data_IF_692447818885
#
_entry.id   IF_692447818885
#
_cell.length_a   1.000
_cell.length_b   1.000
_cell.length_c   1.000
_cell.angle_alpha   90.00
_cell.angle_beta   90.00
_cell.angle_gamma   90.00
#
_symmetry.space_group_name_H-M   'P 1'
#
loop_
_entity.id
_entity.type
_entity.pdbx_description
1 polymer ?
#
# COMPACT_ATOMS: atom_id res chain seq x y z
N UNK A 1 22.51 -19.63 -26.38
CA UNK A 1 23.17 -18.77 -24.84
C UNK A 1 21.47 -17.76 -24.69
N UNK A 2 20.81 -17.95 -23.72
CA UNK A 2 19.87 -17.11 -23.51
C UNK A 2 20.43 -15.96 -22.81
N UNK A 3 21.03 -14.97 -23.62
CA UNK A 3 21.37 -13.36 -22.76
C UNK A 3 20.32 -13.19 -21.49
N UNK A 4 20.81 -13.73 -20.49
CA UNK A 4 20.42 -13.07 -19.48
C UNK A 4 20.16 -11.64 -19.01
N UNK A 5 19.30 -11.13 -19.38
CA UNK A 5 18.76 -9.44 -18.81
C UNK A 5 19.51 -9.30 -17.35
N UNK A 6 20.31 -8.33 -17.28
CA UNK A 6 21.17 -7.67 -16.07
C UNK A 6 19.83 -7.58 -15.21
N UNK A 7 20.33 -8.20 -13.64
CA UNK A 7 19.64 -7.82 -12.66
C UNK A 7 19.58 -6.62 -12.17
N UNK A 8 18.11 -6.05 -11.91
CA UNK A 8 17.79 -4.23 -11.77
C UNK A 8 19.00 -4.16 -10.98
N UNK A 9 19.85 -4.28 -10.01
CA UNK A 9 20.95 -3.69 -9.56
C UNK A 9 22.22 -3.85 -10.01
N UNK A 10 22.32 -5.01 -10.85
CA UNK A 10 23.93 -4.35 -12.04
C UNK A 10 23.50 -2.99 -12.85
N UNK A 11 21.65 -3.20 -13.32
CA UNK A 11 21.68 -1.61 -14.34
C UNK A 11 21.51 -0.34 -13.30
N UNK A 12 21.16 -0.74 -12.42
CA UNK A 12 20.89 0.62 -11.28
C UNK A 12 22.51 0.80 -11.12
N UNK A 13 23.30 0.12 -10.81
CA UNK A 13 25.00 0.57 -10.58
C UNK A 13 25.80 0.73 -11.58
N UNK A 14 25.63 0.51 -12.86
CA UNK A 14 26.35 1.11 -14.11
C UNK A 14 25.41 2.11 -15.05
N UNK A 15 24.71 2.75 -14.57
CA UNK A 15 24.10 3.59 -15.57
C UNK A 15 24.38 4.99 -14.46
N UNK A 16 24.98 4.62 -13.17
CA UNK A 16 24.86 5.75 -12.07
C UNK A 16 23.70 6.17 -11.41
N UNK A 17 22.47 5.48 -11.86
CA UNK A 17 21.19 5.32 -11.19
C UNK A 17 21.00 6.87 -10.39
N UNK A 18 21.89 6.31 -8.99
CA UNK A 18 21.42 7.32 -7.94
C UNK A 18 21.94 8.77 -8.23
N UNK A 19 23.06 9.19 -8.83
CA UNK A 19 23.78 10.33 -8.86
C UNK A 19 22.94 10.70 -10.03
N UNK A 20 22.64 10.39 -11.17
CA UNK A 20 21.77 10.53 -12.48
C UNK A 20 20.02 11.22 -11.29
N UNK A 21 19.88 10.91 -10.80
CA UNK A 21 18.52 11.51 -10.01
C UNK A 21 18.74 12.21 -9.10
N UNK A 22 20.10 12.35 -8.61
CA UNK A 22 20.60 13.35 -7.16
C UNK A 22 20.40 14.87 -8.51
N UNK A 23 21.34 14.33 -9.51
CA UNK A 23 21.29 15.90 -10.62
C UNK A 23 19.88 16.36 -10.87
N UNK A 24 18.73 15.74 -11.02
CA UNK A 24 17.76 16.30 -11.65
C UNK A 24 17.28 17.21 -10.58
N UNK A 25 17.06 17.34 -9.16
CA UNK A 25 17.27 18.13 -8.45
C UNK A 25 17.60 17.83 -6.75
N UNK A 26 19.24 18.18 -6.20
CA UNK A 26 19.72 18.22 -5.36
C UNK A 26 19.05 18.73 -4.31
N UNK A 27 18.39 19.83 -4.23
CA UNK A 27 17.26 19.70 -2.58
C UNK A 27 15.98 18.74 -2.48
N UNK A 28 16.20 17.37 -2.89
CA UNK A 28 15.22 16.44 -2.97
C UNK A 28 15.52 15.12 -2.63
N UNK A 29 15.21 14.31 -2.11
CA UNK A 29 15.04 12.89 -1.76
C UNK A 29 14.64 12.55 -2.64
N UNK A 30 15.66 11.48 -3.37
CA UNK A 30 14.51 10.31 -4.40
C UNK A 30 14.51 9.11 -3.64
N UNK A 31 13.49 8.57 -3.39
CA UNK A 31 13.99 6.84 -2.81
C UNK A 31 13.08 6.11 -3.91
N UNK A 32 13.49 4.88 -4.08
CA UNK A 32 13.17 3.60 -4.69
C UNK A 32 12.23 2.76 -3.31
N UNK A 33 11.04 3.11 -3.70
CA UNK A 33 10.03 2.53 -2.99
C UNK A 33 9.30 1.12 -3.74
N UNK A 34 8.11 0.46 -3.47
CA UNK A 34 7.18 -0.47 -3.77
C UNK A 34 8.13 -1.99 -3.99
N UNK A 35 7.79 -2.09 -5.21
CA UNK A 35 8.32 -3.92 -5.16
C UNK A 35 9.95 -4.26 -5.23
N UNK A 36 10.82 -2.96 -5.87
CA UNK A 36 12.42 -2.98 -5.74
C UNK A 36 12.35 -2.18 -4.60
N UNK A 37 11.93 -1.68 -3.96
CA UNK A 37 12.57 -1.06 -2.89
C UNK A 37 12.41 -2.67 -1.28
N UNK A 38 11.61 -2.86 -1.62
CA UNK A 38 11.19 -3.98 -0.56
C UNK A 38 12.57 -4.83 -0.58
N UNK A 39 12.23 -5.34 -2.05
CA UNK A 39 13.58 -6.16 -2.90
C UNK A 39 14.77 -6.25 -1.98
N UNK A 40 15.50 -5.13 -2.15
CA UNK A 40 16.31 -4.36 -1.72
C UNK A 40 16.36 -4.78 -0.01
N UNK A 41 15.60 -4.61 0.44
CA UNK A 41 15.98 -4.54 2.22
C UNK A 41 15.66 -6.14 2.39
N UNK A 42 14.77 -6.82 2.22
CA UNK A 42 14.89 -8.37 2.08
C UNK A 42 15.86 -9.34 1.41
N UNK A 43 16.75 -8.32 0.85
CA UNK A 43 17.83 -8.80 0.60
C UNK A 43 19.60 -8.37 0.92
N UNK A 44 19.27 -7.18 1.94
CA UNK A 44 19.97 -6.72 2.50
C UNK A 44 21.01 -8.03 3.49
N UNK A 45 22.21 -7.64 3.27
CA UNK A 45 23.26 -8.73 3.87
C UNK A 45 23.15 -8.03 5.14
N UNK A 46 23.89 -6.65 4.53
CA UNK A 46 23.82 -5.52 6.38
C UNK A 46 22.95 -4.60 6.28
N UNK A 47 22.29 -4.34 7.40
CA UNK A 47 21.78 -2.77 7.87
C UNK A 47 21.98 -2.03 8.82
N UNK A 48 23.27 -0.93 8.58
CA UNK A 48 23.55 -0.22 9.16
C UNK A 48 22.59 1.05 9.74
N UNK A 49 21.44 0.68 11.05
CA UNK A 49 20.67 2.03 11.14
C UNK A 49 21.14 2.91 11.67
N UNK A 50 22.44 3.54 12.20
CA UNK A 50 22.61 4.34 12.62
C UNK A 50 23.05 5.60 11.31
N UNK A 51 23.80 4.57 10.30
CA UNK A 51 23.93 5.65 9.07
C UNK A 51 22.75 5.63 8.09
N UNK A 52 22.06 4.60 8.70
CA UNK A 52 20.76 4.73 6.98
C UNK A 52 21.31 3.73 5.92
N UNK A 53 22.09 2.93 6.18
CA UNK A 53 23.09 2.05 5.05
C UNK A 53 22.32 0.86 4.89
N UNK A 54 22.12 0.23 3.48
CA UNK A 54 21.79 -1.01 3.46
C UNK A 54 22.94 -1.59 2.32
N UNK A 55 22.99 -3.00 2.56
CA UNK A 55 24.60 -3.65 1.79
C UNK A 55 23.81 -4.86 1.46
N UNK A 56 23.71 -4.84 0.19
CA UNK A 56 23.15 -5.92 -0.56
C UNK A 56 24.62 -7.19 -0.74
N UNK A 57 23.73 -8.28 -0.73
CA UNK A 57 24.91 -9.83 -1.09
C UNK A 57 25.42 -9.25 -2.21
N UNK A 58 26.62 -9.78 -2.65
CA UNK A 58 27.49 -10.07 -4.37
C UNK A 58 26.06 -10.48 -5.22
N UNK A 59 25.92 -12.22 -4.82
CA UNK A 59 25.28 -13.21 -5.67
C UNK A 59 23.88 -13.15 -5.64
N UNK A 60 23.30 -12.25 -5.82
CA UNK A 60 21.51 -12.06 -5.67
C UNK A 60 20.70 -12.03 -7.07
N UNK A 61 20.20 -13.08 -7.75
CA UNK A 61 18.92 -12.99 -8.57
C UNK A 61 18.27 -12.76 -7.54
N UNK A 62 16.97 -11.80 -8.26
CA UNK A 62 16.31 -11.13 -6.98
C UNK A 62 15.01 -12.33 -6.74
N UNK A 63 14.43 -12.14 -6.09
CA UNK A 63 13.20 -13.38 -5.41
C UNK A 63 12.35 -13.57 -6.35
N UNK A 64 11.57 -12.17 -6.59
CA UNK A 64 10.23 -11.54 -7.69
C UNK A 64 10.63 -12.05 -9.31
N UNK A 65 10.13 -13.21 -9.13
CA UNK A 65 10.25 -13.61 -10.76
C UNK A 65 9.01 -13.20 -11.43
N UNK A 66 8.90 -11.68 -12.41
CA UNK A 66 7.78 -11.35 -12.88
C UNK A 66 7.83 -12.04 -14.01
N UNK A 67 7.58 -13.58 -14.49
CA UNK A 67 7.67 -14.37 -15.67
C UNK A 67 6.77 -13.27 -16.83
N UNK A 68 7.45 -12.55 -17.95
CA UNK A 68 6.96 -12.32 -18.84
C UNK A 68 6.43 -10.45 -18.44
N UNK A 69 6.28 -10.09 -16.96
CA UNK A 69 5.90 -8.74 -17.04
C UNK A 69 7.27 -7.47 -16.75
N UNK A 70 7.12 -6.44 -16.84
CA UNK A 70 8.54 -5.78 -16.38
C UNK A 70 8.90 -5.41 -15.23
N UNK A 71 9.86 -5.22 -14.84
CA UNK A 71 10.21 -4.56 -13.06
C UNK A 71 9.40 -3.78 -13.03
N UNK A 72 8.53 -3.59 -11.80
CA UNK A 72 8.04 -2.15 -11.31
C UNK A 72 8.88 -1.80 -10.21
N UNK A 73 9.23 -0.17 -11.06
CA UNK A 73 10.11 0.68 -9.97
C UNK A 73 9.23 2.11 -9.43
N UNK A 74 9.21 2.13 -8.39
CA UNK A 74 8.02 3.17 -8.05
C UNK A 74 9.40 3.56 -6.97
N UNK A 75 8.86 5.01 -7.70
CA UNK A 75 9.66 6.22 -6.90
C UNK A 75 9.32 6.92 -6.11
N UNK A 76 9.44 7.18 -4.65
CA UNK A 76 8.95 8.67 -3.92
C UNK A 76 10.11 9.75 -4.11
N UNK A 77 9.54 10.79 -4.37
CA UNK A 77 10.69 11.97 -4.16
C UNK A 77 9.96 13.02 -2.89
N UNK A 78 10.74 13.73 -1.70
CA UNK A 78 10.39 14.44 -1.53
C UNK A 78 9.92 15.85 -1.98
N UNK A 79 9.86 15.62 -2.92
CA UNK A 79 9.31 17.20 -3.78
C UNK A 79 7.73 17.11 -4.27
N UNK A 80 7.13 17.97 -4.31
CA UNK A 80 5.77 18.02 -4.09
C UNK A 80 5.86 18.50 -5.45
N UNK A 81 7.03 19.59 -6.30
CA UNK A 81 6.16 20.26 -7.53
C UNK A 81 6.90 19.03 -8.88
N UNK A 82 5.77 18.97 -9.40
CA UNK A 82 5.26 18.30 -10.64
C UNK A 82 5.71 18.36 -11.96
N UNK A 83 6.85 19.02 -12.04
CA UNK A 83 7.72 19.29 -13.45
C UNK A 83 8.97 18.25 -12.80
N UNK A 84 9.48 18.25 -11.66
CA UNK A 84 10.28 18.24 -10.77
C UNK A 84 10.15 16.52 -10.80
N UNK A 85 9.27 16.39 -10.40
CA UNK A 85 8.48 14.82 -10.89
C UNK A 85 8.45 13.80 -11.94
N UNK A 86 7.88 14.92 -13.21
CA UNK A 86 7.98 14.65 -14.97
C UNK A 86 9.47 13.81 -14.77
N UNK A 87 10.36 14.94 -14.73
CA UNK A 87 11.92 15.06 -14.78
C UNK A 87 12.52 13.70 -14.30
N UNK A 88 11.90 13.24 -12.81
CA UNK A 88 12.44 12.08 -12.41
C UNK A 88 11.83 10.38 -12.88
N UNK A 89 10.86 11.02 -13.50
CA UNK A 89 10.21 9.82 -14.36
C UNK A 89 11.09 9.55 -15.44
N UNK A 90 11.21 10.93 -16.28
CA UNK A 90 11.76 10.77 -17.69
C UNK A 90 13.07 9.89 -17.77
N UNK A 91 14.45 10.49 -16.58
CA UNK A 91 15.65 10.37 -16.23
C UNK A 91 15.29 8.71 -15.85
N UNK A 92 14.30 8.48 -14.83
CA UNK A 92 14.84 7.16 -14.61
C UNK A 92 14.47 6.21 -15.64
N UNK A 93 13.10 6.26 -16.83
CA UNK A 93 13.29 5.73 -17.74
C UNK A 93 14.28 5.50 -18.60
N UNK A 94 14.61 6.88 -18.95
CA UNK A 94 15.93 6.82 -19.89
C UNK A 94 17.42 5.91 -19.61
N UNK A 95 17.68 5.79 -17.97
CA UNK A 95 18.31 4.94 -17.54
C UNK A 95 17.73 3.69 -18.12
N UNK A 96 17.04 3.29 -17.24
CA UNK A 96 16.56 1.90 -17.15
C UNK A 96 16.40 0.77 -18.32
N UNK A 97 15.64 1.88 -19.61
CA UNK A 97 15.06 1.39 -20.84
C UNK A 97 13.73 0.32 -20.36
N UNK A 98 12.99 0.11 -21.50
CA UNK A 98 11.42 -0.64 -21.49
C UNK A 98 11.54 -1.81 -20.82
N UNK A 99 12.87 -2.42 -20.14
CA UNK A 99 12.47 -3.74 -19.23
C UNK A 99 11.87 -3.34 -17.96
N UNK A 100 11.89 -2.23 -17.57
CA UNK A 100 11.62 -1.62 -16.16
C UNK A 100 10.24 -0.74 -16.14
N UNK A 101 9.33 -0.69 -15.58
CA UNK A 101 8.01 0.09 -15.61
C UNK A 101 8.49 0.72 -14.32
N UNK A 102 8.50 2.21 -14.63
CA UNK A 102 8.83 3.30 -13.77
C UNK A 102 7.66 4.06 -13.57
N UNK A 103 7.25 4.29 -11.93
CA UNK A 103 6.41 5.35 -11.63
C UNK A 103 7.02 6.23 -10.61
N UNK A 104 6.65 7.49 -10.64
CA UNK A 104 7.26 8.56 -9.64
C UNK A 104 6.04 9.04 -8.72
N UNK A 105 5.97 9.09 -7.84
CA UNK A 105 5.22 9.77 -6.83
C UNK A 105 6.04 11.15 -5.94
N UNK A 106 5.04 11.99 -5.34
CA UNK A 106 5.44 13.05 -4.42
C UNK A 106 5.31 13.02 -3.37
N UNK A 107 5.39 13.99 -3.00
CA UNK A 107 4.54 14.53 -1.58
C UNK A 107 3.64 15.81 -1.85
N UNK A 108 2.47 15.14 -1.70
CA UNK A 108 1.04 16.04 -1.44
C UNK A 108 1.13 17.07 -1.27
N UNK A 109 0.63 18.42 -1.96
CA UNK A 109 0.35 19.28 -0.86
C UNK A 109 -0.85 19.10 -0.36
N UNK A 110 -0.86 19.92 0.52
CA UNK A 110 -2.25 19.75 1.41
C UNK A 110 -3.39 20.46 0.06
N UNK A 111 -4.27 19.71 0.03
CA UNK A 111 -5.65 20.15 -0.80
C UNK A 111 -5.50 20.10 -2.33
N UNK A 112 -5.50 19.53 -3.04
CA UNK A 112 -5.81 19.56 -4.61
C UNK A 112 -6.44 18.80 -5.21
N UNK A 113 -7.01 17.89 -5.10
CA UNK A 113 -8.47 16.83 -5.65
C UNK A 113 -9.62 16.30 -5.08
N UNK A 114 -10.30 16.19 -5.68
CA UNK A 114 -11.55 14.94 -5.25
C UNK A 114 -10.90 13.74 -5.32
N UNK A 115 -9.95 13.09 -6.06
CA UNK A 115 -9.39 11.85 -6.51
C UNK A 115 -9.04 11.95 -4.86
N UNK A 116 -7.78 12.67 -4.67
CA UNK A 116 -7.10 12.45 -3.39
C UNK A 116 -8.32 12.33 -2.32
N UNK A 117 -9.47 12.63 -2.06
CA UNK A 117 -10.40 12.28 -1.16
C UNK A 117 -10.89 10.94 -1.31
N UNK A 118 -11.11 10.18 -2.52
CA UNK A 118 -11.14 9.17 -2.66
C UNK A 118 -10.80 8.20 -1.88
N UNK A 119 -9.32 8.50 -1.69
CA UNK A 119 -8.08 7.60 -1.07
C UNK A 119 -8.04 6.85 -1.52
N UNK A 120 -8.18 5.87 -2.27
CA UNK A 120 -8.02 4.43 -2.52
C UNK A 120 -6.34 3.56 -1.92
N UNK A 121 -5.29 4.53 -2.35
CA UNK A 121 -4.05 4.86 -2.15
C UNK A 121 -3.48 5.52 -0.96
N UNK A 122 -2.76 5.26 0.26
CA UNK A 122 -2.15 6.27 1.17
C UNK A 122 -0.74 6.79 0.25
N UNK A 123 -0.54 7.59 1.15
CA UNK A 123 0.37 8.80 0.42
C UNK A 123 0.67 10.33 1.40
N UNK A 124 2.30 10.66 1.25
CA UNK A 124 2.43 11.36 2.26
C UNK A 124 1.93 12.75 1.70
N UNK A 125 2.01 13.89 2.36
CA UNK A 125 1.50 14.84 2.65
C UNK A 125 2.48 15.81 2.71
N UNK A 126 2.49 17.01 2.70
CA UNK A 126 3.48 18.53 3.09
C UNK A 126 1.90 19.53 3.65
N UNK A 127 1.90 19.12 5.07
CA UNK A 127 1.18 20.64 5.73
C UNK A 127 1.68 22.30 5.23
N UNK A 128 1.03 23.06 5.33
CA UNK A 128 1.25 24.63 5.36
C UNK A 128 2.28 24.79 6.22
N UNK A 129 3.09 24.15 7.28
CA UNK A 129 4.05 24.68 8.20
C UNK A 129 5.05 24.08 7.75
N UNK A 130 5.46 22.71 6.95
CA UNK A 130 6.33 22.05 6.41
C UNK A 130 6.14 20.31 7.37
N UNK A 131 5.05 20.21 8.12
CA UNK A 131 5.17 19.04 8.84
C UNK A 131 4.30 17.81 7.89
N UNK A 132 4.75 16.11 8.52
CA UNK A 132 4.55 15.40 7.25
C UNK A 132 3.39 14.43 7.65
N UNK A 133 2.56 13.80 7.09
CA UNK A 133 1.29 13.37 7.31
C UNK A 133 1.36 12.47 6.29
N UNK A 134 0.96 10.99 6.56
CA UNK A 134 0.55 10.39 5.95
C UNK A 134 -0.98 9.97 5.90
N UNK A 135 -1.64 9.72 4.34
CA UNK A 135 -3.22 9.80 4.40
C UNK A 135 -3.61 8.97 3.57
N UNK A 136 -4.63 7.95 3.90
CA UNK A 136 -5.51 7.09 3.19
C UNK A 136 -6.88 7.54 3.43
N UNK A 137 -7.53 7.66 2.80
CA UNK A 137 -8.51 8.40 2.57
C UNK A 137 -8.88 9.25 3.53
N UNK A 138 -9.69 9.16 3.93
CA UNK A 138 -10.25 10.43 5.04
C UNK A 138 -9.06 10.31 6.22
N UNK A 139 -8.30 9.23 6.88
CA UNK A 139 -7.55 8.84 7.58
C UNK A 139 -6.20 9.63 7.46
N UNK A 140 -5.69 10.77 8.99
CA UNK A 140 -4.51 11.21 8.39
C UNK A 140 -3.84 11.11 9.62
N UNK A 141 -2.49 10.74 9.59
CA UNK A 141 -1.57 10.51 10.97
C UNK A 141 -0.28 11.53 10.47
N UNK A 142 0.03 12.39 11.63
CA UNK A 142 1.27 13.04 11.85
C UNK A 142 2.30 12.11 11.42
N UNK A 143 3.02 12.42 10.66
CA UNK A 143 4.65 11.08 10.89
C UNK A 143 5.73 11.89 11.10
N UNK A 144 6.65 11.11 11.76
CA UNK A 144 7.87 12.45 12.28
C UNK A 144 8.72 12.21 10.98
N UNK A 145 9.35 13.10 11.00
CA UNK A 145 10.26 13.35 10.07
C UNK A 145 11.43 12.58 9.86
N UNK A 146 11.43 11.27 10.21
CA UNK A 146 12.32 10.16 10.35
C UNK A 146 11.64 9.30 8.83
N UNK A 147 10.45 9.29 9.21
CA UNK A 147 9.97 8.87 8.22
C UNK A 147 10.25 8.89 6.69
N UNK A 148 10.30 10.16 6.16
CA UNK A 148 10.92 10.36 5.40
C UNK A 148 12.73 10.23 5.19
N UNK A 149 13.31 9.78 6.30
CA UNK A 149 14.45 9.54 6.14
C UNK A 149 14.89 8.30 4.91
N UNK A 150 15.63 9.13 4.13
CA UNK A 150 16.46 7.99 3.04
C UNK A 150 17.62 6.86 3.31
N UNK A 151 17.50 5.96 3.51
CA UNK A 151 18.56 5.27 3.44
C UNK A 151 19.46 4.55 2.27
N UNK A 152 20.88 4.57 2.02
CA UNK A 152 21.49 4.72 1.41
C UNK A 152 21.57 3.00 1.17
N UNK A 153 21.31 2.38 -0.36
CA UNK A 153 21.82 1.08 -0.70
C UNK A 153 22.75 1.23 -1.73
N UNK A 154 23.65 0.06 -0.70
CA UNK A 154 24.96 -0.50 -1.87
C UNK A 154 25.47 -1.74 -1.96
N UNK A 155 25.89 -2.07 -3.15
CA UNK A 155 26.01 -3.63 -3.44
C UNK A 155 27.52 -3.80 -2.66
N UNK A 156 27.58 -5.13 -2.66
CA UNK A 156 29.27 -5.38 -1.53
C UNK A 156 30.38 -5.07 -1.56
N UNK A 157 30.62 -4.80 -3.72
CA UNK A 157 31.47 -3.52 -3.68
C UNK A 157 31.57 -2.38 -3.37
N UNK A 158 30.52 -1.41 -2.95
CA UNK A 158 30.69 -0.10 -2.50
C UNK A 158 29.81 0.49 -3.57
N UNK A 159 29.53 -0.28 -4.44
CA UNK A 159 28.65 0.96 -5.69
C UNK A 159 27.42 1.51 -5.10
N UNK A 160 26.91 2.64 -5.00
CA UNK A 160 25.95 3.26 -4.83
C UNK A 160 25.05 3.04 -5.34
N UNK A 161 23.63 2.07 -5.51
CA UNK A 161 22.24 1.71 -6.31
C UNK A 161 21.17 2.39 -6.14
N UNK A 162 21.43 3.33 -5.46
CA UNK A 162 20.30 3.88 -4.77
C UNK A 162 20.14 4.27 -3.33
N UNK A 163 18.71 5.32 -3.03
CA UNK A 163 17.86 5.12 -1.82
C UNK A 163 17.20 4.95 -1.47
N UNK A 164 16.45 4.21 -0.54
CA UNK A 164 14.77 3.74 0.05
C UNK A 164 14.90 4.64 1.38
N UNK A 165 13.65 4.38 1.45
CA UNK A 165 12.81 4.24 2.69
C UNK A 165 13.58 3.98 3.71
N UNK A 166 13.74 4.09 4.95
CA UNK A 166 14.13 3.21 6.18
C UNK A 166 13.00 2.18 6.45
N UNK A 167 13.36 0.93 7.24
CA UNK A 167 13.04 0.25 6.98
C UNK A 167 11.18 -0.07 7.60
N UNK A 168 11.05 1.02 8.47
CA UNK A 168 9.72 0.75 9.58
C UNK A 168 8.79 1.97 8.13
N UNK A 169 9.27 2.93 7.30
CA UNK A 169 8.31 3.09 6.41
C UNK A 169 8.03 2.64 5.21
N UNK A 170 9.34 1.97 4.86
CA UNK A 170 8.88 1.01 3.41
C UNK A 170 7.88 -0.31 4.14
N UNK A 171 7.90 -0.84 5.26
CA UNK A 171 7.01 -1.57 5.48
C UNK A 171 5.62 -1.43 5.56
N UNK A 172 5.48 0.31 5.98
CA UNK A 172 3.96 0.69 6.66
C UNK A 172 3.40 1.47 4.68
N UNK A 173 4.75 1.13 3.75
CA UNK A 173 3.85 1.35 2.31
C UNK A 173 3.10 0.25 2.08
N UNK A 174 4.11 -0.69 2.33
CA UNK A 174 3.23 -2.15 1.45
C UNK A 174 2.68 -2.29 1.88
N UNK A 175 1.71 -1.99 3.46
CA UNK A 175 1.13 -2.38 4.41
C UNK A 175 -0.13 -1.11 3.72
N UNK A 176 0.11 0.15 3.88
CA UNK A 176 -0.86 0.95 3.44
C UNK A 176 -1.34 1.06 2.11
N UNK A 177 -0.84 0.73 1.07
CA UNK A 177 -1.03 1.29 -0.12
C UNK A 177 -2.31 1.01 -1.08
N UNK A 178 -2.90 0.08 -0.35
CA UNK A 178 -4.33 0.17 -0.40
C UNK A 178 -5.54 0.17 1.30
N UNK A 179 -6.56 0.77 0.83
CA UNK A 179 -7.59 1.22 1.77
C UNK A 179 -8.05 -0.49 1.78
N UNK A 180 -8.14 -1.50 1.71
CA UNK A 180 -8.47 -2.68 1.65
C UNK A 180 -7.32 -3.61 2.52
N UNK A 181 -5.99 -3.18 2.63
CA UNK A 181 -4.86 -3.56 3.52
C UNK A 181 -4.18 -4.82 2.59
N UNK A 182 -3.22 -5.11 2.82
CA UNK A 182 -1.93 -5.99 2.11
C UNK A 182 -2.74 -6.99 1.15
N UNK A 183 -2.27 -7.15 0.13
CA UNK A 183 -2.63 -7.49 -0.80
C UNK A 183 -2.39 -8.96 -0.88
N UNK A 184 -2.87 -10.41 -0.89
CA UNK A 184 -2.61 -11.49 -1.34
C UNK A 184 -1.19 -11.68 -1.38
N UNK A 185 -0.90 -10.61 -3.34
CA UNK A 185 0.59 -10.90 -3.88
C UNK A 185 1.04 -10.14 -2.82
N UNK A 186 1.35 -9.14 -2.03
CA UNK A 186 2.14 -8.61 -1.28
C UNK A 186 2.40 -9.04 -0.13
N UNK A 187 1.64 -9.89 0.67
CA UNK A 187 1.57 -10.75 1.83
C UNK A 187 3.09 -10.87 2.32
N UNK A 188 3.85 -12.22 1.31
CA UNK A 188 4.53 -12.68 1.36
C UNK A 188 6.07 -11.77 1.04
N UNK A 189 6.11 -10.75 0.80
CA UNK A 189 6.64 -9.60 0.49
C UNK A 189 6.86 -8.70 2.23
N UNK A 190 5.67 -8.57 3.13
CA UNK A 190 5.43 -7.88 3.48
C UNK A 190 5.83 -9.02 4.94
N UNK A 191 5.48 -10.15 4.86
CA UNK A 191 6.20 -10.76 5.88
C UNK A 191 7.45 -11.45 5.94
N UNK A 192 8.10 -11.23 4.90
CA UNK A 192 9.43 -10.78 5.22
C UNK A 192 10.20 -9.73 5.82
N UNK A 193 9.63 -8.43 5.07
CA UNK A 193 10.06 -7.31 5.78
C UNK A 193 9.86 -7.01 7.45
N UNK A 194 8.23 -7.74 7.54
CA UNK A 194 8.19 -7.54 8.38
C UNK A 194 8.98 -8.43 9.98
N UNK A 195 9.49 -9.84 9.40
CA UNK A 195 9.95 -10.26 10.16
C UNK A 195 11.68 -9.54 9.78
N UNK A 196 12.28 -8.95 8.97
CA UNK A 196 13.46 -8.13 9.43
C UNK A 196 13.17 -7.21 10.50
N UNK A 197 12.41 -6.78 10.67
CA UNK A 197 11.95 -5.74 11.71
C UNK A 197 12.24 -6.49 13.04
N UNK A 198 11.57 -7.55 13.70
CA UNK A 198 11.71 -8.77 14.45
C UNK A 198 12.84 -9.39 14.61
N UNK A 199 13.57 -9.46 13.95
CA UNK A 199 15.05 -10.16 14.21
C UNK A 199 16.45 -9.60 14.41
N UNK A 200 16.08 -9.72 15.59
CA UNK A 200 17.61 -8.57 16.18
C UNK A 200 18.97 -9.38 15.64
N UNK A 201 18.77 -10.66 15.26
CA UNK A 201 19.93 -11.54 15.43
C UNK A 201 20.18 -11.87 14.05
N UNK A 202 20.12 -11.21 13.08
CA UNK A 202 20.41 -11.51 11.80
C UNK A 202 20.58 -9.50 11.23
N UNK A 203 20.06 -8.84 11.77
CA UNK A 203 19.85 -7.31 11.31
C UNK A 203 19.82 -6.15 12.05
N UNK A 204 20.45 -6.48 13.82
CA UNK A 204 20.27 -6.04 14.90
C UNK A 204 19.03 -5.69 15.45
N UNK A 205 19.11 -4.44 16.43
CA UNK A 205 17.36 -4.34 16.97
C UNK A 205 17.12 -3.32 16.08
N UNK A 206 16.01 -2.56 16.34
CA UNK A 206 15.50 -1.24 15.62
C UNK A 206 15.59 -0.87 16.67
N UNK A 207 16.45 0.84 16.38
CA UNK A 207 16.55 1.78 17.22
C UNK A 207 15.52 2.46 17.87
N UNK A 208 15.52 2.74 19.02
CA UNK A 208 14.62 3.82 19.38
C UNK A 208 14.06 5.39 18.94
N UNK A 209 15.38 5.57 17.95
CA UNK A 209 15.11 7.06 17.50
C UNK A 209 13.63 6.51 16.05
N UNK A 210 13.77 5.33 15.86
CA UNK A 210 12.65 4.57 14.61
C UNK A 210 11.35 4.30 15.44
N UNK A 211 11.49 3.94 16.50
CA UNK A 211 9.89 3.65 17.50
C UNK A 211 8.58 4.76 17.24
N UNK A 212 9.42 5.94 17.30
CA UNK A 212 7.82 6.84 16.83
C UNK A 212 7.55 6.79 15.13
N UNK A 213 8.06 6.56 14.28
CA UNK A 213 7.49 5.99 12.94
C UNK A 213 6.89 4.80 13.28
N UNK A 214 7.50 3.65 13.75
CA UNK A 214 6.57 2.47 14.01
C UNK A 214 5.09 2.78 15.09
N UNK A 215 5.28 3.50 15.80
CA UNK A 215 3.93 4.35 16.77
C UNK A 215 3.05 4.69 15.54
N UNK A 216 3.37 5.96 15.21
CA UNK A 216 2.43 6.38 14.13
C UNK A 216 2.14 5.87 12.88
N UNK A 217 2.58 4.59 12.29
CA UNK A 217 2.06 3.62 11.50
C UNK A 217 0.88 2.96 11.72
N UNK A 218 1.38 2.44 13.29
CA UNK A 218 0.42 1.32 14.24
C UNK A 218 -1.06 2.47 14.29
N UNK A 219 -0.62 3.24 14.92
CA UNK A 219 -1.73 4.34 15.34
C UNK A 219 -2.58 5.26 13.69
N UNK A 220 -2.10 4.83 12.56
CA UNK A 220 -2.52 4.87 11.28
C UNK A 220 -3.29 3.67 11.09
N UNK A 221 -3.18 2.74 11.49
CA UNK A 221 -3.64 1.72 10.82
C UNK A 221 -4.67 1.05 11.92
N UNK A 222 -4.68 1.53 13.32
CA UNK A 222 -5.65 1.30 13.96
C UNK A 222 -6.97 2.50 13.83
N UNK A 223 -6.74 3.83 13.10
CA UNK A 223 -7.30 4.43 12.66
C UNK A 223 -8.41 4.08 11.06
N UNK A 224 -7.13 3.44 10.56
CA UNK A 224 -8.17 2.79 9.31
C UNK A 224 -8.59 1.50 9.14
N UNK A 225 -8.62 0.87 10.62
CA UNK A 225 -9.17 -0.72 10.94
C UNK A 225 -10.46 -0.22 11.79
N UNK A 226 -10.55 0.86 12.49
CA UNK A 226 -11.90 1.92 13.08
C UNK A 226 -13.04 2.12 11.98
N UNK A 227 -12.03 2.98 10.91
CA UNK A 227 -13.16 3.40 9.90
C UNK A 227 -13.56 2.12 8.88
N UNK A 228 -12.55 0.93 8.71
CA UNK A 228 -12.85 -0.12 7.57
C UNK A 228 -14.01 -1.10 8.70
N UNK A 229 -14.30 -0.95 9.60
CA UNK A 229 -15.35 -1.85 11.01
C UNK A 229 -16.50 -0.67 10.86
N UNK A 230 -16.11 0.26 10.78
CA UNK A 230 -17.56 1.33 10.34
C UNK A 230 -18.24 1.29 9.18
N UNK A 231 -17.26 1.27 7.79
CA UNK A 231 -17.49 1.02 6.89
C UNK A 231 -18.01 -0.43 6.92
N UNK A 232 -17.75 -1.14 6.96
CA UNK A 232 -18.01 -2.44 6.71
C UNK A 232 -19.88 -2.67 7.26
N UNK A 233 -19.78 -2.37 9.05
CA UNK A 233 -20.73 -1.74 9.30
C UNK A 233 -21.99 -0.94 9.10
N UNK A 234 -21.87 0.16 8.20
CA UNK A 234 -22.47 0.82 7.45
C UNK A 234 -23.42 -0.01 6.12
N UNK A 235 -22.39 -0.62 5.93
CA UNK A 235 -22.84 -1.23 4.60
C UNK A 235 -23.56 -2.78 4.76
N UNK A 236 -23.06 -3.28 5.78
CA UNK A 236 -24.27 -4.10 6.51
C UNK A 236 -25.45 -3.50 7.17
N UNK A 237 -25.52 -2.23 8.34
CA UNK A 237 -26.39 -1.67 8.61
C UNK A 237 -27.06 -0.90 7.42
N UNK A 238 -27.12 -0.62 6.07
CA UNK A 238 -27.50 0.25 4.87
C UNK A 238 -27.97 -1.10 4.17
N UNK A 239 -27.57 -1.87 4.17
CA UNK A 239 -28.17 -3.45 3.57
C UNK A 239 -29.32 -4.21 4.42
N UNK A 240 -29.02 -3.70 5.81
CA UNK A 240 -30.23 -4.39 6.49
C UNK A 240 -31.28 -3.26 6.53
N UNK A 241 -30.89 -2.14 6.31
CA UNK A 241 -31.96 -1.00 6.52
C UNK A 241 -32.73 -1.28 5.46
N UNK A 242 -32.06 -1.60 3.70
CA UNK A 242 -32.72 -1.19 2.77
C UNK A 242 -33.45 -3.03 2.92
N UNK A 243 -33.49 -3.92 3.41
CA UNK A 243 -33.74 -5.23 3.79
C UNK A 243 -35.40 -5.05 4.84
N UNK A 244 -35.21 -3.85 5.44
CA UNK A 244 -36.38 -3.92 6.33
C UNK A 244 -37.24 -2.70 5.89
N UNK A 245 -36.83 -1.73 5.07
CA UNK A 245 -37.73 -0.93 4.20
C UNK A 245 -38.17 -1.60 3.23
N UNK A 246 -37.94 -2.63 2.55
CA UNK A 246 -38.49 -3.01 1.48
C UNK A 246 -39.35 -4.22 1.68
N UNK A 247 -39.53 -4.79 3.50
CA UNK A 247 -40.30 -5.48 3.88
C UNK A 247 -41.68 -4.72 4.81
N UNK A 248 -42.94 -4.40 4.44
CA UNK A 248 -43.63 -3.86 5.42
C UNK A 248 -43.89 -4.71 7.07
N UNK A 249 -43.64 -6.08 6.78
CA UNK A 249 -44.20 -6.42 7.81
C UNK A 249 -42.70 -6.43 8.99
N UNK A 250 -41.73 -5.98 9.00
CA UNK A 250 -40.91 -5.91 9.72
C UNK A 250 -40.70 -4.23 10.31
N UNK A 251 -41.15 -3.07 9.10
CA UNK A 251 -41.65 -2.08 9.80
C UNK A 251 -42.59 -1.53 10.66
N UNK A 252 -43.93 -3.04 10.27
CA UNK A 252 -44.62 -2.40 11.43
C UNK A 252 -44.30 -3.34 12.80
N UNK A 253 -43.56 -4.05 12.93
CA UNK A 253 -42.67 -4.72 13.93
C UNK A 253 -42.04 -4.14 14.41
N UNK A 254 -41.16 -2.92 13.85
CA UNK A 254 -40.40 -2.01 15.08
C UNK A 254 -41.23 -0.92 15.20
N UNK A 255 -42.75 -0.72 14.62
CA UNK A 255 -43.98 0.35 15.16
C UNK A 255 -44.33 0.15 16.19
N UNK A 256 -44.19 -1.43 16.56
CA UNK A 256 -45.27 -1.87 17.74
C UNK A 256 -46.49 -2.16 16.81
N UNK A 257 -46.95 -2.69 15.71
CA UNK A 257 -47.99 -3.49 15.35
C UNK A 257 -48.16 -4.17 15.35
N UNK A 258 -48.11 -5.18 16.49
CA UNK A 258 -47.98 -6.49 15.88
C UNK A 258 -48.87 -7.66 15.52
N UNK A 259 -50.05 -7.03 15.38
CA UNK A 259 -51.44 -8.05 14.72
C UNK A 259 -51.20 -7.36 13.48
N UNK A 260 -50.36 -6.74 13.21
CA UNK A 260 -50.95 -6.12 11.21
C UNK A 260 -49.40 -6.53 10.86
N UNK A 261 -48.83 -6.37 11.69
CA UNK A 261 -47.51 -7.30 10.89
C UNK A 261 -47.31 -9.26 11.34
N UNK A 262 -48.05 -10.12 12.30
CA UNK A 262 -48.45 -11.18 11.95
C UNK A 262 -49.34 -11.62 10.66
N UNK A 263 -50.16 -10.72 10.87
CA UNK A 263 -50.75 -11.18 9.24
C UNK A 263 -50.58 -10.34 7.76
N UNK A 264 -49.29 -9.34 7.96
CA UNK A 264 -48.28 -9.23 6.58
C UNK A 264 -47.31 -10.74 6.32
N UNK A 265 -46.90 -11.23 8.09
CA UNK A 265 -45.88 -12.08 7.74
C UNK A 265 -46.70 -13.74 7.26
N UNK A 266 -47.99 -13.88 7.68
CA UNK A 266 -48.61 -15.49 7.26
C UNK A 266 -49.05 -14.77 5.89
N UNK A 267 -49.19 -13.74 5.03
CA UNK A 267 -49.75 -13.12 3.53
C UNK A 267 -48.58 -13.28 2.95
N UNK A 268 -47.37 -13.23 3.32
CA UNK A 268 -46.00 -13.37 2.40
C UNK A 268 -45.24 -14.71 2.77
N UNK A 269 -45.76 -15.49 3.80
CA UNK A 269 -45.58 -17.10 4.02
C UNK A 269 -46.28 -17.72 3.00
N UNK A 270 -47.21 -17.41 2.77
CA UNK A 270 -48.45 -17.64 1.57
C UNK A 270 -48.48 -17.67 0.14
N UNK A 271 -47.72 -16.24 -0.30
CA UNK A 271 -47.22 -16.31 -1.09
C UNK A 271 -45.91 -17.09 -1.95
N UNK A 272 -44.94 -17.18 -0.65
CA UNK A 272 -44.12 -18.07 -0.83
C UNK A 272 -44.08 -19.36 -0.91
N UNK A 273 -45.59 -19.84 -0.72
CA UNK A 273 -45.70 -21.34 -0.70
C UNK A 273 -46.34 -21.55 -1.63
N UNK A 274 -47.14 -20.59 -2.35
CA UNK A 274 -47.82 -20.44 -3.86
C UNK A 274 -46.55 -20.47 -5.08
N UNK A 275 -46.35 -19.69 -4.81
CA UNK A 275 -44.56 -19.11 -5.39
C UNK A 275 -43.54 -21.02 -5.63
N UNK A 276 -43.78 -21.63 -4.48
CA UNK A 276 -42.98 -22.94 -4.69
C UNK A 276 -43.40 -24.05 -4.80
N UNK A 277 -44.82 -23.97 -4.83
CA UNK A 277 -45.77 -25.37 -5.28
C UNK A 277 -46.14 -24.95 -6.77
N UNK A 278 -46.28 -24.13 -7.20
CA UNK A 278 -46.55 -24.04 -8.20
C UNK A 278 -45.68 -24.68 -9.33
N UNK A 279 -44.24 -24.49 -8.83
CA UNK A 279 -42.83 -25.22 -9.57
C UNK A 279 -42.63 -26.53 -9.29
N UNK A 280 -44.12 -27.55 -8.65
CA UNK A 280 -43.04 -28.98 -8.64
C UNK A 280 -44.51 -29.89 -9.38
N UNK A 281 -45.39 -28.72 -10.26
CA UNK A 281 -46.03 -29.78 -10.84
C UNK A 281 -45.86 -29.90 -12.47
N UNK A 282 -44.51 -29.02 -12.77
CA UNK A 282 -44.12 -29.20 -14.11
C UNK A 282 -42.54 -30.01 -14.65
N UNK A 283 -42.57 -31.22 -13.13
CA UNK A 283 -41.56 -32.05 -13.71
C UNK A 283 -41.72 -33.26 -13.56
N UNK A 284 -43.19 -33.60 -13.64
CA UNK A 284 -43.62 -35.43 -14.08
C UNK A 284 -44.14 -35.28 -15.36
N UNK A 285 -43.54 -35.70 -15.88
CA UNK A 285 -43.56 -36.93 -16.77
C UNK A 285 -42.90 -36.60 -18.56
N UNK A 286 -42.18 -37.22 -18.51
CA UNK A 286 -41.44 -38.12 -19.94
C UNK A 286 -41.54 -36.90 -21.04
#
# INVERSE_FOLDING_TARGET
>A
MQEHSPSIYQKLAETDFHQKLHDVNPETDSMIIGDVGVDMLNHAANIDWQRGQVTLAHEHEPTVSHEGEPWQMDIMATSPDAATLAEYKETAKELLGDDVSVAVVGLHRYAQTWHDLLGLTGGYYQDGKGGVQYRTGMIKTPMPEESLRSWQVQDSRGAILGKVLNLPSQLSLLQHRFVSGVRSRDAVQYAQLHSLLKNEEQKGAVPDSYQAVVESFAEHQSKLDRARKRLGMVAIKSALLGVFEHHESIGLFVQGDWKRAISAMRQYRHQLHEKYTDNKDDHEEK
#
